data_IF_583905038161
#
_entry.id   IF_583905038161
#
_cell.length_a   1.000
_cell.length_b   1.000
_cell.length_c   1.000
_cell.angle_alpha   90.00
_cell.angle_beta   90.00
_cell.angle_gamma   90.00
#
_symmetry.space_group_name_H-M   'P 1'
#
loop_
_entity.id
_entity.type
_entity.pdbx_description
1 polymer ?
#
# COMPACT_ATOMS: atom_id res chain seq x y z
N UNK A 1 4.99 16.30 -31.31
CA UNK A 1 6.24 15.99 -30.27
C UNK A 1 5.45 15.47 -29.35
N UNK A 2 4.54 14.48 -28.87
CA UNK A 2 3.81 14.13 -27.56
C UNK A 2 4.04 12.77 -27.71
N UNK A 3 4.81 12.21 -26.70
CA UNK A 3 4.81 10.42 -27.04
C UNK A 3 4.78 10.00 -25.69
N UNK A 4 6.13 10.51 -24.85
CA UNK A 4 6.52 10.08 -23.57
C UNK A 4 6.16 10.77 -22.45
N UNK A 5 5.28 11.39 -21.75
CA UNK A 5 5.10 11.81 -20.94
C UNK A 5 3.89 11.17 -19.84
N UNK A 6 4.54 10.97 -18.16
CA UNK A 6 3.87 10.02 -16.92
C UNK A 6 3.16 11.08 -16.91
N UNK A 7 3.51 12.14 -16.42
CA UNK A 7 2.56 13.27 -15.59
C UNK A 7 3.35 14.63 -15.21
N UNK A 8 2.34 15.45 -14.61
CA UNK A 8 3.28 16.68 -13.68
C UNK A 8 3.34 16.23 -12.38
N UNK A 9 4.65 16.87 -12.00
CA UNK A 9 4.81 16.46 -10.48
C UNK A 9 5.14 18.08 -9.82
N UNK A 10 4.42 18.46 -8.84
CA UNK A 10 4.54 19.60 -8.28
C UNK A 10 5.36 19.35 -6.61
N UNK A 11 6.29 19.82 -6.47
CA UNK A 11 7.39 20.11 -4.96
C UNK A 11 6.80 20.62 -4.35
N UNK A 12 6.50 20.39 -2.82
CA UNK A 12 6.23 21.44 -1.78
C UNK A 12 6.99 20.98 -0.58
N UNK A 13 7.29 22.21 0.01
CA UNK A 13 8.26 21.96 1.49
C UNK A 13 7.48 21.73 2.79
N UNK A 14 5.97 21.84 2.98
CA UNK A 14 5.32 21.40 4.02
C UNK A 14 4.19 20.68 3.79
N UNK A 15 4.22 19.42 4.31
CA UNK A 15 2.74 18.13 4.36
C UNK A 15 1.40 18.97 4.60
N UNK A 16 1.24 19.95 5.37
CA UNK A 16 -0.03 20.77 5.10
C UNK A 16 -0.35 21.69 3.24
N UNK A 17 0.67 21.95 2.73
CA UNK A 17 0.78 22.43 1.34
C UNK A 17 0.24 21.05 0.10
N UNK A 18 1.08 19.65 0.61
CA UNK A 18 0.50 18.80 0.06
C UNK A 18 -0.86 18.38 -0.08
N UNK A 19 -1.66 18.41 1.02
CA UNK A 19 -2.98 17.94 1.82
C UNK A 19 -3.74 19.21 1.01
N UNK A 20 -3.81 20.29 0.93
CA UNK A 20 -4.41 21.67 0.27
C UNK A 20 -4.02 20.95 -1.20
N UNK A 21 -3.16 20.89 -1.86
CA UNK A 21 -2.87 20.78 -3.50
C UNK A 21 -3.75 19.31 -3.98
N UNK A 22 -3.53 18.10 -3.28
CA UNK A 22 -4.00 17.14 -2.90
C UNK A 22 -6.15 17.40 -2.78
N UNK A 23 -6.40 17.88 -2.17
CA UNK A 23 -7.84 18.23 -2.10
C UNK A 23 -8.42 19.27 -3.49
N UNK A 24 -7.32 20.53 -3.62
CA UNK A 24 -7.53 21.27 -4.45
C UNK A 24 -7.66 20.38 -5.64
N UNK A 25 -6.88 19.46 -6.10
CA UNK A 25 -6.93 18.75 -7.49
C UNK A 25 -8.53 17.68 -7.52
N UNK A 26 -8.32 16.96 -6.23
CA UNK A 26 -9.31 16.30 -6.09
C UNK A 26 -10.75 17.37 -6.55
N UNK A 27 -10.57 18.41 -5.90
CA UNK A 27 -11.56 18.83 -6.17
C UNK A 27 -12.66 19.67 -7.83
N UNK A 28 -10.66 20.19 -8.12
CA UNK A 28 -10.27 20.26 -10.23
C UNK A 28 -11.10 19.02 -10.81
N UNK A 29 -11.51 17.70 -10.10
CA UNK A 29 -12.05 16.60 -11.01
C UNK A 29 -10.61 15.85 -11.53
N UNK A 30 -9.38 16.20 -11.34
CA UNK A 30 -8.54 14.79 -11.09
C UNK A 30 -8.29 13.87 -10.24
N UNK A 31 -8.32 12.34 -10.79
CA UNK A 31 -9.02 11.41 -9.58
C UNK A 31 -7.54 10.17 -10.12
N UNK A 32 -6.67 10.72 -11.24
CA UNK A 32 -5.35 9.66 -10.89
C UNK A 32 -4.27 10.56 -11.38
N UNK A 33 -4.16 10.52 -9.44
CA UNK A 33 -3.12 11.17 -9.06
C UNK A 33 -2.33 10.47 -7.96
N UNK A 34 -1.12 10.64 -7.30
CA UNK A 34 -0.29 9.91 -6.43
C UNK A 34 0.59 11.28 -5.62
N UNK A 35 0.57 10.64 -4.14
CA UNK A 35 1.07 11.66 -3.11
C UNK A 35 1.96 11.31 -2.72
N UNK A 36 3.10 11.66 -3.09
CA UNK A 36 5.01 11.38 -2.63
C UNK A 36 5.35 11.84 -1.50
N UNK A 37 5.76 10.83 0.06
CA UNK A 37 5.76 12.03 1.54
C UNK A 37 6.73 11.55 2.12
N UNK A 38 8.08 11.94 2.41
CA UNK A 38 8.99 11.33 3.24
C UNK A 38 8.57 10.65 4.48
N UNK A 39 7.15 11.08 5.25
CA UNK A 39 6.37 10.76 6.27
C UNK A 39 5.07 10.65 6.27
N UNK A 40 4.25 9.68 6.92
CA UNK A 40 3.02 9.66 7.19
C UNK A 40 2.11 11.39 7.43
N UNK A 41 1.19 11.73 6.41
CA UNK A 41 0.65 12.92 6.38
C UNK A 41 -0.69 12.21 6.50
N UNK A 42 -1.39 12.97 7.64
CA UNK A 42 -2.57 12.23 7.91
C UNK A 42 -3.77 13.23 6.77
N UNK A 43 -5.00 12.44 6.51
CA UNK A 43 -5.71 13.39 5.29
C UNK A 43 -5.17 12.80 3.92
N UNK A 44 -4.11 12.79 3.73
CA UNK A 44 -3.69 12.79 2.43
C UNK A 44 -4.13 11.42 1.26
N UNK A 45 -4.12 10.54 2.02
CA UNK A 45 -4.63 9.33 1.50
C UNK A 45 -6.56 9.35 1.35
N UNK A 46 -6.96 10.23 1.97
CA UNK A 46 -8.64 10.52 1.83
C UNK A 46 -8.73 11.42 0.44
N UNK A 47 -7.59 12.38 0.55
CA UNK A 47 -7.65 13.51 -0.08
C UNK A 47 -6.99 13.23 -1.88
N UNK A 48 -6.50 12.24 -2.23
CA UNK A 48 -5.89 11.55 -3.36
C UNK A 48 -7.45 10.73 -3.66
N UNK A 49 -8.48 10.48 -2.96
CA UNK A 49 -9.31 9.67 -3.48
C UNK A 49 -9.37 7.64 -2.78
N UNK A 50 -8.28 7.91 -2.39
CA UNK A 50 -7.74 6.35 -1.56
C UNK A 50 -8.85 6.07 -0.54
N UNK A 51 -9.97 4.80 -0.45
CA UNK A 51 -10.89 5.28 0.59
C UNK A 51 -10.47 3.60 1.86
N UNK A 52 -10.62 2.58 0.46
CA UNK A 52 -10.46 1.48 1.13
C UNK A 52 -9.14 0.37 0.40
N UNK A 53 -8.74 -0.49 1.09
CA UNK A 53 -7.67 -1.31 1.38
C UNK A 53 -8.34 -2.59 1.45
N UNK A 54 -7.97 -3.25 0.29
CA UNK A 54 -8.07 -4.65 0.67
C UNK A 54 -7.38 -5.54 1.48
N UNK A 55 -6.38 -5.32 2.10
CA UNK A 55 -5.18 -6.21 2.79
C UNK A 55 -5.52 -7.04 4.32
N UNK A 56 -6.34 -6.13 4.83
CA UNK A 56 -7.39 -6.12 6.15
C UNK A 56 -8.41 -8.00 6.11
N UNK A 57 -8.43 -8.12 4.68
CA UNK A 57 -9.28 -9.43 4.75
C UNK A 57 -8.86 -10.47 3.81
N UNK A 58 -7.49 -9.92 3.09
CA UNK A 58 -5.95 -11.12 2.65
C UNK A 58 -5.92 -11.71 3.79
N UNK A 59 -5.39 -10.52 4.87
CA UNK A 59 -5.04 -11.10 6.56
C UNK A 59 -5.73 -12.31 6.91
N UNK A 60 -7.10 -11.80 6.68
CA UNK A 60 -7.96 -12.53 7.65
C UNK A 60 -8.21 -13.72 6.96
N UNK A 61 -8.35 -14.38 5.55
CA UNK A 61 -8.16 -15.54 4.70
C UNK A 61 -7.19 -16.39 5.29
N UNK A 62 -5.71 -15.76 5.13
CA UNK A 62 -4.67 -16.18 5.42
C UNK A 62 -4.77 -16.67 6.86
N UNK A 63 -4.99 -15.93 8.24
CA UNK A 63 -5.32 -16.51 9.45
C UNK A 63 -6.31 -17.64 9.57
N UNK A 64 -6.91 -17.90 8.90
CA UNK A 64 -7.88 -18.74 8.87
C UNK A 64 -7.57 -19.87 8.61
N UNK A 65 -6.87 -19.71 7.43
CA UNK A 65 -6.32 -21.00 6.85
C UNK A 65 -4.90 -21.48 7.51
N UNK A 66 -4.32 -20.51 8.17
CA UNK A 66 -3.38 -20.95 9.32
C UNK A 66 -4.06 -21.79 10.17
N UNK A 67 -5.08 -20.96 10.92
CA UNK A 67 -5.74 -21.78 11.71
C UNK A 67 -5.85 -23.34 11.52
N UNK A 68 -6.51 -23.01 10.55
CA UNK A 68 -7.52 -24.97 10.10
C UNK A 68 -6.22 -25.46 9.74
N UNK A 69 -4.87 -25.22 9.34
CA UNK A 69 -3.64 -26.00 9.26
C UNK A 69 -3.31 -26.50 9.87
N UNK A 70 -3.08 -25.05 10.94
CA UNK A 70 -2.22 -25.87 12.73
C UNK A 70 -2.99 -26.96 13.32
N UNK A 71 -4.20 -26.93 13.58
CA UNK A 71 -5.19 -27.57 14.38
C UNK A 71 -4.96 -28.97 13.33
N UNK A 72 -5.27 -28.45 12.04
CA UNK A 72 -5.70 -29.64 10.99
C UNK A 72 -4.52 -30.89 11.31
N UNK A 73 -2.98 -30.04 10.94
CA UNK A 73 -2.08 -30.85 11.65
C UNK A 73 -1.43 -31.82 12.82
N UNK A 74 -1.94 -31.05 13.80
CA UNK A 74 -1.96 -31.53 15.04
C UNK A 74 -2.80 -32.62 15.46
N UNK A 75 -4.27 -32.45 14.73
CA UNK A 75 -5.38 -33.66 14.96
C UNK A 75 -4.81 -34.80 14.24
N UNK A 76 -4.09 -34.37 12.82
CA UNK A 76 -3.76 -35.60 12.12
C UNK A 76 -2.89 -36.34 12.73
N UNK A 77 -1.98 -35.79 13.43
CA UNK A 77 -0.49 -36.54 13.83
C UNK A 77 -1.11 -36.94 15.33
N UNK A 78 -1.51 -36.77 16.46
CA UNK A 78 -2.32 -36.88 17.10
C UNK A 78 -3.26 -37.85 17.88
N UNK A 79 -4.06 -37.80 16.50
CA UNK A 79 -5.19 -38.33 16.70
C UNK A 79 -5.25 -39.82 15.44
N UNK A 80 -4.73 -39.59 14.52
CA UNK A 80 -4.98 -40.67 13.10
C UNK A 80 -3.44 -41.29 12.80
N UNK A 81 -2.81 -40.41 12.87
CA UNK A 81 -1.38 -41.09 12.24
C UNK A 81 -0.84 -42.04 13.40
N UNK A 82 -0.34 -41.50 14.55
CA UNK A 82 0.42 -41.98 15.35
C UNK A 82 -0.31 -41.84 16.73
N UNK A 83 -1.44 -42.36 17.34
CA UNK A 83 -1.88 -41.85 19.05
C UNK A 83 -0.86 -42.67 19.41
N UNK A 84 -0.61 -41.05 20.44
CA UNK A 84 0.83 -41.91 21.54
C UNK A 84 0.05 -41.57 23.15
N UNK A 85 -0.13 -42.45 23.95
CA UNK A 85 -0.17 -42.53 24.81
C UNK A 85 0.39 -41.48 25.89
N UNK A 86 0.43 -40.13 26.25
CA UNK A 86 1.01 -39.42 26.69
C UNK A 86 0.66 -39.03 28.06
N UNK A 87 0.57 -39.94 29.49
CA UNK A 87 0.62 -38.67 30.50
C UNK A 87 -0.87 -39.17 30.80
N UNK A 88 -1.62 -40.07 30.41
CA UNK A 88 -3.19 -40.47 30.46
C UNK A 88 -4.14 -39.75 29.51
N UNK A 89 -3.82 -38.42 28.80
CA UNK A 89 -4.11 -37.68 28.78
C UNK A 89 -5.17 -38.25 27.60
N UNK A 90 -6.24 -37.60 26.72
CA UNK A 90 -7.14 -38.17 25.77
C UNK A 90 -6.33 -37.84 24.40
N UNK A 91 -6.11 -38.23 23.48
CA UNK A 91 -5.65 -38.14 22.25
C UNK A 91 -5.91 -36.76 21.44
N UNK A 92 -7.45 -36.60 21.27
CA UNK A 92 -7.85 -34.98 20.99
C UNK A 92 -7.92 -34.32 22.30
N UNK A 93 -6.32 -33.96 22.85
CA UNK A 93 -6.15 -32.91 23.55
C UNK A 93 -6.53 -31.51 22.84
N UNK A 94 -7.68 -31.12 22.73
CA UNK A 94 -8.03 -29.56 21.84
C UNK A 94 -7.00 -28.82 22.72
N UNK A 95 -7.04 -28.28 24.10
CA UNK A 95 -6.75 -27.24 25.04
C UNK A 95 -5.32 -26.55 24.54
N UNK A 96 -4.48 -28.08 24.86
CA UNK A 96 -3.23 -28.39 24.18
C UNK A 96 -2.42 -27.97 22.58
N UNK A 97 -3.77 -28.35 22.17
CA UNK A 97 -3.52 -27.79 20.39
C UNK A 97 -3.99 -26.16 20.28
N UNK A 98 -4.13 -25.46 20.91
CA UNK A 98 -4.82 -23.99 21.21
C UNK A 98 -3.75 -23.15 20.93
N UNK A 99 -2.63 -23.42 21.51
CA UNK A 99 -0.99 -22.46 21.49
C UNK A 99 -0.22 -22.46 20.10
N UNK A 100 -0.31 -23.59 19.44
CA UNK A 100 0.50 -24.02 18.52
C UNK A 100 -0.68 -23.75 16.80
N UNK A 101 -2.25 -23.75 17.48
CA UNK A 101 -2.68 -22.99 16.25
C UNK A 101 -3.26 -21.86 16.65
N UNK A 102 -2.79 -21.11 17.17
CA UNK A 102 -2.98 -19.64 17.70
C UNK A 102 -1.50 -18.72 16.73
N UNK A 103 -0.33 -19.77 16.76
CA UNK A 103 0.58 -19.37 16.34
C UNK A 103 0.89 -19.37 14.63
N UNK A 104 0.04 -20.56 14.52
CA UNK A 104 0.14 -20.61 13.19
C UNK A 104 -1.04 -19.52 12.53
N UNK A 105 -2.08 -19.70 13.18
CA UNK A 105 -2.80 -18.37 12.64
C UNK A 105 -2.33 -16.68 12.51
N UNK A 106 -1.81 -16.57 13.47
CA UNK A 106 -0.57 -15.39 13.41
C UNK A 106 0.90 -15.51 11.99
N UNK A 107 1.35 -16.38 12.33
CA UNK A 107 2.18 -16.85 10.60
C UNK A 107 1.94 -16.27 9.49
N UNK A 108 0.86 -17.20 9.32
CA UNK A 108 -0.29 -17.69 7.71
C UNK A 108 -0.38 -15.87 7.81
N UNK A 109 -1.07 -15.38 8.85
CA UNK A 109 -1.97 -14.11 8.83
C UNK A 109 -0.67 -12.85 8.61
N UNK A 110 0.63 -13.11 8.95
CA UNK A 110 1.56 -12.30 8.55
C UNK A 110 2.38 -12.30 7.30
N UNK A 111 2.26 -13.98 6.77
CA UNK A 111 2.74 -13.59 5.34
C UNK A 111 1.59 -13.59 4.48
N UNK A 112 0.14 -13.73 4.75
CA UNK A 112 -0.55 -13.03 3.75
C UNK A 112 -0.42 -11.44 3.32
N UNK A 113 -0.43 -11.15 5.07
CA UNK A 113 -0.50 -9.25 5.37
C UNK A 113 0.85 -9.18 4.56
N UNK A 114 1.85 -9.56 4.27
CA UNK A 114 3.15 -8.96 3.63
C UNK A 114 2.87 -9.14 2.15
N UNK A 115 2.54 -10.25 1.89
CA UNK A 115 2.49 -10.99 0.14
C UNK A 115 1.58 -9.95 -0.05
N UNK A 116 -0.20 -9.72 0.70
CA UNK A 116 -1.02 -8.78 -0.02
C UNK A 116 -0.73 -7.26 -0.14
N UNK A 117 -0.29 -7.25 0.69
CA UNK A 117 0.23 -5.09 0.53
C UNK A 117 1.59 -5.09 -0.60
N UNK A 118 2.79 -6.26 -0.59
CA UNK A 118 3.54 -6.19 -1.73
C UNK A 118 2.56 -6.68 -3.14
N UNK A 119 2.20 -7.36 -3.40
CA UNK A 119 1.20 -7.14 -4.73
C UNK A 119 -0.07 -6.31 -4.82
N UNK A 120 -0.49 -5.57 -4.04
CA UNK A 120 -1.17 -4.53 -3.69
C UNK A 120 -0.64 -3.67 -4.12
N UNK A 121 0.00 -3.16 -3.86
CA UNK A 121 1.17 -2.01 -4.24
C UNK A 121 1.71 -2.26 -5.53
N UNK A 122 1.55 -3.47 -5.92
CA UNK A 122 2.51 -4.15 -7.34
C UNK A 122 3.99 -4.22 -7.03
N UNK A 123 4.00 -4.34 -6.46
CA UNK A 123 6.06 -4.60 -5.72
C UNK A 123 5.87 -5.29 -5.82
N UNK A 124 7.15 -6.17 -6.53
CA UNK A 124 8.46 -5.32 -6.27
C UNK A 124 8.08 -4.58 -7.77
N UNK A 125 8.51 -3.59 -7.79
CA UNK A 125 8.79 -2.42 -9.01
C UNK A 125 9.87 -1.70 -9.21
N UNK A 126 10.63 -2.21 -9.65
CA UNK A 126 11.99 -1.43 -9.26
C UNK A 126 12.46 -0.19 -10.16
N UNK A 127 11.48 -0.41 -11.01
CA UNK A 127 11.68 1.26 -12.27
C UNK A 127 10.41 1.78 -12.12
N UNK A 128 10.34 3.38 -11.82
CA UNK A 128 9.02 3.71 -11.78
C UNK A 128 9.45 5.08 -12.53
N UNK A 129 8.67 5.82 -13.66
CA UNK A 129 8.91 6.59 -14.60
C UNK A 129 9.03 7.83 -13.25
N UNK A 130 8.82 7.91 -12.66
CA UNK A 130 8.65 9.48 -11.32
C UNK A 130 9.96 9.54 -11.03
N UNK A 131 10.74 8.33 -10.88
CA UNK A 131 12.47 8.28 -10.95
C UNK A 131 13.51 9.31 -11.48
N UNK A 132 12.31 9.30 -12.93
CA UNK A 132 13.25 10.10 -13.74
C UNK A 132 13.62 11.48 -13.27
N UNK A 133 13.06 12.10 -12.41
CA UNK A 133 12.96 13.42 -12.01
C UNK A 133 14.20 13.85 -10.66
N UNK A 134 15.16 14.00 -11.09
CA UNK A 134 16.48 14.34 -9.98
C UNK A 134 15.67 14.70 -8.40
N UNK A 135 14.98 15.28 -8.29
CA UNK A 135 14.23 16.09 -7.26
C UNK A 135 13.60 14.96 -6.28
N UNK A 136 13.05 14.20 -7.51
CA UNK A 136 12.59 13.21 -6.60
C UNK A 136 13.09 12.33 -5.56
N UNK A 137 14.76 12.35 -5.34
CA UNK A 137 16.14 11.73 -4.60
C UNK A 137 15.12 12.26 -3.18
N UNK A 138 14.95 13.47 -3.13
CA UNK A 138 14.24 14.29 -1.82
C UNK A 138 12.69 13.89 -1.62
N UNK A 139 11.93 13.02 -2.07
CA UNK A 139 11.01 12.95 -1.45
C UNK A 139 10.56 11.24 -0.09
N UNK A 140 11.90 10.93 -0.49
CA UNK A 140 12.37 10.22 0.73
C UNK A 140 12.81 10.41 1.83
N UNK A 141 13.09 12.08 2.23
CA UNK A 141 14.17 12.60 3.08
C UNK A 141 13.21 14.07 3.44
N UNK A 142 13.15 15.25 2.63
CA UNK A 142 12.74 16.25 3.03
C UNK A 142 11.65 16.86 2.24
N UNK A 143 10.84 16.51 1.20
CA UNK A 143 10.39 17.38 -0.03
C UNK A 143 9.04 16.42 0.24
N UNK A 144 8.09 17.14 -0.29
CA UNK A 144 6.23 16.16 -0.77
C UNK A 144 6.01 17.07 -2.04
N UNK A 145 5.47 16.03 -3.00
CA UNK A 145 5.43 15.81 -4.16
C UNK A 145 3.78 15.43 -4.50
N UNK A 146 3.29 15.76 -5.16
CA UNK A 146 1.82 15.91 -6.16
C UNK A 146 2.15 15.41 -7.30
N UNK A 147 1.86 14.23 -7.81
CA UNK A 147 2.33 13.34 -9.36
C UNK A 147 0.94 13.74 -9.51
N UNK A 148 0.14 14.31 -10.92
CA UNK A 148 -1.11 14.05 -11.91
C UNK A 148 -0.76 13.55 -13.13
N UNK A 149 -0.63 12.58 -13.06
CA UNK A 149 -0.74 11.54 -14.53
C UNK A 149 -1.36 11.93 -15.54
N UNK A 150 -1.07 11.81 -16.62
CA UNK A 150 -1.00 12.32 -17.96
C UNK A 150 -2.10 11.02 -18.38
N UNK A 151 -2.64 10.02 -17.98
CA UNK A 151 -3.69 9.34 -17.84
C UNK A 151 -5.05 9.85 -17.43
N UNK A 152 -4.94 10.76 -16.67
CA UNK A 152 -6.58 10.81 -16.46
C UNK A 152 -7.29 11.86 -17.37
N UNK A 153 -8.38 11.63 -17.40
CA UNK A 153 -9.44 12.22 -18.63
C UNK A 153 -8.86 13.87 -18.47
N UNK A 154 -8.84 14.36 -17.51
CA UNK A 154 -8.91 16.11 -17.22
C UNK A 154 -7.43 16.41 -17.21
N UNK A 155 -6.54 16.02 -17.54
CA UNK A 155 -5.04 16.25 -17.59
C UNK A 155 -4.91 16.73 -19.35
N UNK A 156 -4.54 18.06 -19.24
CA UNK A 156 -3.67 18.85 -20.35
C UNK A 156 -2.81 19.36 -19.91
N UNK A 157 -1.79 19.55 -20.44
CA UNK A 157 0.19 19.90 -20.01
C UNK A 157 -0.13 21.31 -19.70
N UNK A 158 -0.84 21.87 -20.65
CA UNK A 158 -0.60 24.00 -20.38
C UNK A 158 -1.91 24.00 -19.40
N UNK A 159 -3.15 23.83 -19.09
CA UNK A 159 -3.92 23.68 -17.79
C UNK A 159 -3.57 23.05 -16.69
N UNK A 160 -3.22 21.91 -16.58
CA UNK A 160 -2.72 21.25 -15.35
C UNK A 160 -1.32 22.10 -14.78
N UNK A 161 -0.55 22.22 -15.90
CA UNK A 161 0.83 23.29 -15.26
C UNK A 161 0.18 24.38 -14.71
N UNK A 162 -0.73 25.13 -14.91
CA UNK A 162 -1.21 26.64 -15.10
C UNK A 162 -1.79 26.00 -13.05
N UNK A 163 -2.70 25.17 -13.42
CA UNK A 163 -3.58 24.77 -12.19
C UNK A 163 -2.37 24.12 -10.86
N UNK A 164 -1.60 23.60 -11.32
CA UNK A 164 -0.36 23.20 -10.40
C UNK A 164 0.68 25.03 -9.95
N UNK A 165 0.44 25.86 -10.65
CA UNK A 165 0.95 26.97 -10.16
C UNK A 165 0.58 27.60 -9.34
N UNK A 166 -1.16 27.76 -9.56
CA UNK A 166 -1.87 28.19 -8.48
C UNK A 166 -1.86 27.73 -7.17
N UNK A 167 -1.57 25.96 -6.81
CA UNK A 167 -1.06 25.65 -5.47
C UNK A 167 -0.12 26.01 -5.01
N UNK A 168 1.16 27.13 -5.59
CA UNK A 168 1.91 28.06 -4.62
C UNK A 168 3.46 26.73 -4.35
N UNK A 169 3.47 25.85 -5.75
CA UNK A 169 4.81 24.72 -5.46
C UNK A 169 5.92 25.65 -5.28
N UNK A 170 7.16 24.82 -4.87
CA UNK A 170 8.32 25.43 -4.91
C UNK A 170 8.64 24.74 -6.86
N UNK A 171 8.43 24.24 -7.29
CA UNK A 171 9.13 24.08 -8.59
C UNK A 171 7.90 22.59 -8.93
N UNK A 172 7.76 22.35 -10.28
CA UNK A 172 6.93 21.91 -11.32
C UNK A 172 7.96 20.86 -12.40
N UNK A 173 7.44 19.77 -12.52
CA UNK A 173 8.79 18.76 -12.83
C UNK A 173 7.81 18.37 -13.71
N UNK A 174 8.08 17.92 -15.41
CA UNK A 174 7.84 17.15 -15.90
C UNK A 174 8.02 15.53 -15.95
N UNK A 175 7.57 14.47 -15.79
CA UNK A 175 7.94 13.21 -15.40
C UNK A 175 7.71 12.40 -17.07
N UNK A 176 9.01 12.23 -17.00
CA UNK A 176 9.18 11.61 -18.75
C UNK A 176 8.78 9.94 -18.36
N UNK A 177 8.57 9.08 -19.39
CA UNK A 177 7.94 7.64 -19.41
C UNK A 177 9.27 6.85 -19.28
#
# INVERSE_FOLDING_TARGET
>A
MRQNLYGLMAEFAKSEELLRAAQGAYQAGYRKMDAYSPSQVDGVAEAIGFTKTRVPLVVLIGGIIGAVTGYGMQYYSAVRDYPLNVGGRPLHSWPAFVPITFEFTVLFAAFAALIGMLAMNRLPNPYHPVFNTPEFRLASQTRFFLCLEASDTQFDLQSTRHFLESLGPLAIHEVEL
#
